data_IF_920859352313
#
_entry.id   IF_920859352313
#
_cell.length_a   1.000
_cell.length_b   1.000
_cell.length_c   1.000
_cell.angle_alpha   90.00
_cell.angle_beta   90.00
_cell.angle_gamma   90.00
#
_symmetry.space_group_name_H-M   'P 1'
#
loop_
_entity.id
_entity.type
_entity.pdbx_description
1 polymer ?
#
# COMPACT_ATOMS: atom_id res chain seq x y z
N UNK A 1 10.66 -28.69 15.21
CA UNK A 1 11.33 -28.78 16.14
C UNK A 1 11.63 -26.95 16.23
N UNK A 2 11.24 -26.01 17.23
CA UNK A 2 11.68 -24.71 17.41
C UNK A 2 12.69 -24.12 17.57
N UNK A 3 13.03 -23.43 17.20
CA UNK A 3 14.65 -22.74 17.09
C UNK A 3 14.26 -21.33 17.83
N UNK A 4 15.53 -20.86 18.81
CA UNK A 4 15.32 -19.51 19.62
C UNK A 4 16.62 -18.95 19.25
N UNK A 5 16.23 -17.07 18.57
CA UNK A 5 17.05 -16.11 17.79
C UNK A 5 16.79 -14.93 19.08
N UNK A 6 18.29 -14.69 19.12
CA UNK A 6 18.03 -12.89 19.39
C UNK A 6 18.04 -11.89 18.42
N UNK A 7 17.27 -10.90 18.36
CA UNK A 7 17.05 -9.76 17.57
C UNK A 7 17.51 -8.66 18.23
N UNK A 8 18.91 -8.14 17.81
CA UNK A 8 19.94 -6.87 18.77
C UNK A 8 19.10 -5.45 17.87
N UNK A 9 17.94 -5.72 16.83
CA UNK A 9 17.48 -4.90 16.70
C UNK A 9 15.88 -4.10 17.77
N UNK A 10 15.61 -5.00 17.86
CA UNK A 10 14.22 -5.18 18.81
C UNK A 10 14.60 -5.50 20.45
N UNK A 11 15.77 -5.82 20.35
CA UNK A 11 16.69 -6.42 22.25
C UNK A 11 15.52 -7.46 22.47
N UNK A 12 15.16 -8.79 21.72
CA UNK A 12 14.12 -9.60 22.03
C UNK A 12 14.75 -10.92 21.49
N UNK A 13 13.90 -11.97 22.69
CA UNK A 13 14.24 -13.30 22.45
C UNK A 13 13.23 -13.55 21.25
N UNK A 14 13.37 -14.70 19.94
CA UNK A 14 11.82 -15.09 19.39
C UNK A 14 11.92 -16.45 19.48
N UNK A 15 10.85 -16.71 19.33
CA UNK A 15 10.68 -18.55 18.80
C UNK A 15 10.41 -18.54 17.36
N UNK A 16 10.94 -19.16 17.04
CA UNK A 16 11.19 -19.42 15.25
C UNK A 16 10.97 -21.25 14.88
N UNK A 17 9.54 -21.07 14.59
CA UNK A 17 9.07 -22.38 13.88
C UNK A 17 9.19 -22.49 12.60
N UNK A 18 8.56 -23.57 11.77
CA UNK A 18 8.51 -23.47 10.16
C UNK A 18 7.18 -23.87 10.26
N UNK A 19 6.57 -22.60 9.61
CA UNK A 19 5.05 -22.99 9.06
C UNK A 19 5.03 -23.17 7.48
N UNK A 20 4.77 -23.94 7.03
CA UNK A 20 3.81 -24.21 5.83
C UNK A 20 2.90 -23.01 5.42
N UNK A 21 3.37 -21.83 4.44
CA UNK A 21 2.59 -20.83 4.39
C UNK A 21 1.44 -21.50 3.58
N UNK A 22 0.18 -21.01 3.53
CA UNK A 22 -0.30 -21.01 2.74
C UNK A 22 -0.58 -20.40 1.94
N UNK A 23 -0.26 -21.16 0.24
CA UNK A 23 -0.90 -20.38 -0.93
C UNK A 23 -1.59 -19.88 -1.00
N UNK A 24 -2.49 -18.49 -1.05
CA UNK A 24 -3.35 -17.75 -0.71
C UNK A 24 -3.39 -17.60 -2.69
N UNK A 25 -4.65 -17.73 -3.65
CA UNK A 25 -5.20 -17.79 -4.72
C UNK A 25 -4.96 -16.22 -5.39
N UNK A 26 -3.98 -15.45 -6.00
CA UNK A 26 -4.12 -14.85 -6.42
C UNK A 26 -5.24 -13.75 -7.27
N UNK A 27 -6.12 -15.00 -7.73
CA UNK A 27 -6.93 -14.74 -8.90
C UNK A 27 -7.73 -13.01 -9.02
N UNK A 28 -7.84 -12.58 -7.79
CA UNK A 28 -8.55 -10.91 -7.75
C UNK A 28 -7.46 -10.25 -6.58
N UNK A 29 -6.89 -9.21 -6.88
CA UNK A 29 -5.73 -8.78 -6.19
C UNK A 29 -6.17 -7.34 -6.69
N UNK A 30 -7.01 -6.29 -6.14
CA UNK A 30 -7.23 -4.74 -6.22
C UNK A 30 -5.86 -4.23 -6.55
N UNK A 31 -4.44 -5.03 -6.36
CA UNK A 31 -3.08 -4.58 -6.52
C UNK A 31 -2.54 -5.10 -8.16
N UNK A 32 -3.08 -5.74 -8.59
CA UNK A 32 -2.89 -6.12 -9.69
C UNK A 32 -2.88 -5.23 -11.09
N UNK A 33 -1.84 -4.93 -12.00
CA UNK A 33 -2.58 -3.98 -13.59
C UNK A 33 -4.02 -4.44 -13.79
N UNK A 34 -4.33 -3.81 -14.23
CA UNK A 34 -5.61 -3.57 -15.03
C UNK A 34 -6.75 -3.73 -13.82
N UNK A 35 -6.80 -3.67 -12.75
CA UNK A 35 -7.47 -3.03 -11.56
C UNK A 35 -7.43 -1.94 -10.31
N UNK A 36 -6.82 -1.41 -11.12
CA UNK A 36 -7.24 0.43 -10.63
C UNK A 36 -8.22 0.90 -10.38
N UNK A 37 -9.70 0.53 -10.53
CA UNK A 37 -10.69 1.05 -10.47
C UNK A 37 -11.13 0.44 -9.27
N UNK A 38 -10.34 -1.17 -8.97
CA UNK A 38 -10.40 -1.13 -7.42
C UNK A 38 -10.05 -0.73 -6.14
N UNK A 39 -9.13 0.79 -6.48
CA UNK A 39 -8.35 0.98 -5.42
C UNK A 39 -9.03 2.57 -5.47
N UNK A 40 -7.97 3.78 -4.38
CA UNK A 40 -7.97 5.05 -4.82
C UNK A 40 -7.81 5.58 -5.68
N UNK A 41 -7.91 6.67 -5.95
CA UNK A 41 -7.21 7.35 -7.29
C UNK A 41 -5.45 7.40 -7.14
N UNK A 42 -4.28 7.07 -7.81
CA UNK A 42 -3.40 7.39 -7.58
C UNK A 42 -2.99 9.26 -7.18
N UNK A 43 -2.53 9.39 -6.39
CA UNK A 43 -1.30 10.84 -5.96
C UNK A 43 0.01 10.43 -6.89
N UNK A 44 0.51 9.22 -7.47
CA UNK A 44 1.76 8.58 -7.94
C UNK A 44 1.76 7.89 -8.53
N UNK A 45 1.94 7.87 -9.98
CA UNK A 45 2.54 6.18 -10.86
C UNK A 45 3.64 6.75 -11.41
N UNK A 46 4.54 5.48 -11.53
CA UNK A 46 5.36 5.87 -12.34
C UNK A 46 5.61 4.78 -13.50
N UNK A 47 5.49 5.28 -14.65
CA UNK A 47 5.55 4.90 -15.79
C UNK A 47 7.07 4.64 -16.54
N UNK A 48 6.94 3.38 -16.76
CA UNK A 48 8.58 3.29 -17.72
C UNK A 48 8.60 3.25 -19.11
N UNK A 49 9.08 4.44 -19.82
CA UNK A 49 9.11 4.64 -21.11
C UNK A 49 10.37 4.77 -21.74
N UNK A 50 10.81 4.29 -23.07
CA UNK A 50 12.18 4.64 -23.68
C UNK A 50 13.36 4.75 -22.57
N UNK A 51 13.49 4.12 -21.30
CA UNK A 51 14.67 3.65 -20.61
C UNK A 51 14.81 4.73 -19.68
N UNK A 52 13.55 5.71 -19.40
CA UNK A 52 13.36 6.52 -18.58
C UNK A 52 11.82 6.36 -17.53
N UNK A 53 12.04 6.95 -16.36
CA UNK A 53 10.64 6.83 -15.44
C UNK A 53 9.69 7.89 -15.58
N UNK A 54 8.90 8.28 -15.82
CA UNK A 54 8.44 9.45 -15.74
C UNK A 54 6.73 9.36 -14.78
N UNK A 55 6.77 10.61 -14.18
CA UNK A 55 6.05 10.60 -13.04
C UNK A 55 4.63 11.07 -13.45
N UNK A 56 3.57 10.68 -13.41
CA UNK A 56 2.30 10.69 -13.43
C UNK A 56 1.14 10.57 -11.97
N UNK A 57 -0.05 11.18 -12.34
CA UNK A 57 -1.19 10.69 -11.49
C UNK A 57 -2.46 10.24 -12.15
N UNK A 58 -3.79 10.15 -11.37
CA UNK A 58 -4.56 9.30 -12.12
C UNK A 58 -5.51 11.07 -11.92
N UNK A 59 -6.66 10.89 -12.60
CA UNK A 59 -8.03 12.33 -12.89
C UNK A 59 -8.81 11.68 -12.25
N UNK A 60 -9.71 12.01 -12.19
CA UNK A 60 -11.08 11.35 -11.61
C UNK A 60 -11.89 10.98 -12.95
N UNK A 61 -11.95 10.80 -14.26
CA UNK A 61 -12.29 9.85 -15.12
C UNK A 61 -11.29 8.70 -15.71
N UNK A 62 -9.87 8.73 -15.51
CA UNK A 62 -8.79 7.98 -16.05
C UNK A 62 -7.72 7.69 -15.05
N UNK A 63 -7.25 6.83 -15.26
CA UNK A 63 -6.73 5.85 -14.51
C UNK A 63 -4.90 5.45 -15.35
N UNK A 64 -3.87 5.90 -14.75
CA UNK A 64 -2.91 5.60 -15.19
C UNK A 64 -2.61 4.41 -15.54
N UNK A 65 -2.42 3.80 -16.62
CA UNK A 65 -1.99 2.23 -16.56
C UNK A 65 -0.81 1.84 -17.23
N UNK A 66 -0.35 0.84 -17.33
CA UNK A 66 1.16 0.30 -17.93
C UNK A 66 2.18 0.85 -16.66
N UNK A 67 1.60 1.55 -15.70
CA UNK A 67 2.77 1.75 -14.55
C UNK A 67 3.76 0.61 -14.24
N UNK A 68 4.53 1.10 -13.73
CA UNK A 68 5.68 -0.23 -12.77
C UNK A 68 5.59 0.35 -11.40
N UNK A 69 5.13 1.17 -10.62
CA UNK A 69 4.72 1.29 -9.30
C UNK A 69 3.14 2.39 -9.23
N UNK A 70 2.41 2.38 -8.33
CA UNK A 70 1.30 2.87 -8.03
C UNK A 70 1.54 3.60 -6.33
N UNK A 71 1.45 4.71 -5.86
CA UNK A 71 0.76 5.36 -4.63
C UNK A 71 -1.00 5.80 -4.62
N UNK A 72 -1.43 4.72 -3.65
CA UNK A 72 -2.75 5.76 -3.61
C UNK A 72 -2.99 5.22 -2.05
N UNK A 73 -3.98 6.19 -1.62
CA UNK A 73 -4.26 5.92 -0.18
C UNK A 73 -5.04 5.16 0.15
N UNK A 74 -4.73 4.30 1.31
CA UNK A 74 -5.22 3.16 1.91
C UNK A 74 -7.29 3.60 1.97
N UNK A 75 -8.05 2.61 1.55
CA UNK A 75 -9.44 2.40 1.40
C UNK A 75 -9.51 2.35 3.36
N UNK A 76 -8.89 1.61 4.01
CA UNK A 76 -8.84 1.55 5.21
C UNK A 76 -7.25 1.93 6.31
N UNK A 77 -7.71 3.41 6.07
CA UNK A 77 -6.30 3.92 6.27
C UNK A 77 -6.14 3.69 8.03
N UNK A 78 -5.28 3.39 8.89
CA UNK A 78 -5.02 3.19 10.32
C UNK A 78 -5.34 4.76 10.66
N UNK A 79 -4.89 5.84 10.04
CA UNK A 79 -5.25 6.85 10.89
C UNK A 79 -5.51 8.16 9.46
N UNK A 80 -6.09 9.17 9.76
CA UNK A 80 -7.08 10.07 8.65
C UNK A 80 -6.27 10.69 9.28
N UNK A 81 -5.82 11.91 7.93
CA UNK A 81 -5.49 12.96 8.21
C UNK A 81 -6.54 14.54 7.90
N UNK A 82 -7.98 13.86 8.01
CA UNK A 82 -8.64 14.70 8.10
C UNK A 82 -8.77 15.26 9.73
N UNK A 83 -8.89 16.14 9.93
CA UNK A 83 -8.46 16.79 11.00
C UNK A 83 -10.45 17.28 11.59
N UNK A 84 -10.83 16.19 12.38
CA UNK A 84 -12.33 17.02 13.42
C UNK A 84 -12.24 18.36 14.27
N UNK A 85 -12.20 19.46 13.03
CA UNK A 85 -12.27 20.67 13.98
C UNK A 85 -13.32 21.01 14.62
N UNK A 86 -13.94 20.55 15.90
CA UNK A 86 -14.96 20.96 16.70
C UNK A 86 -14.94 22.79 16.84
N UNK A 87 -15.39 23.66 16.12
CA UNK A 87 -15.63 24.89 16.78
C UNK A 87 -16.66 25.48 17.70
N UNK A 88 -16.11 26.02 19.13
CA UNK A 88 -17.13 26.46 19.70
C UNK A 88 -17.75 27.56 19.16
N UNK A 89 -18.86 27.92 19.31
CA UNK A 89 -19.85 29.41 19.07
C UNK A 89 -18.82 30.76 20.21
N UNK A 90 -18.82 31.44 19.39
CA UNK A 90 -18.49 32.90 18.82
C UNK A 90 -18.64 33.52 20.93
N UNK A 91 -17.15 33.85 21.65
CA UNK A 91 -17.39 34.87 22.59
C UNK A 91 -18.32 35.79 22.58
#
# INVERSE_FOLDING_TARGET
>A
MGDMRKDYVSERFMIVSKKDDKVVDPKKSPYAPGNESMTNPSVLSLVAKDGMLQRLQDNEDEYVEGWSIRVFESKNPIVSIETENSYSDRP
#
